data_IF_961011563285
#
_entry.id   IF_961011563285
#
_cell.length_a   1.000
_cell.length_b   1.000
_cell.length_c   1.000
_cell.angle_alpha   90.00
_cell.angle_beta   90.00
_cell.angle_gamma   90.00
#
_symmetry.space_group_name_H-M   'P 1'
#
loop_
_entity.id
_entity.type
_entity.pdbx_description
1 polymer ?
#
# COMPACT_ATOMS: atom_id res chain seq x y z
N UNK A 1 -5.54 4.93 -31.50
CA UNK A 1 -5.78 5.41 -30.08
C UNK A 1 -7.48 5.35 -29.93
N UNK A 2 -8.36 4.97 -28.66
CA UNK A 2 -9.42 5.11 -28.74
C UNK A 2 -9.37 6.47 -27.68
N UNK A 3 -10.54 7.56 -27.90
CA UNK A 3 -11.00 8.54 -27.01
C UNK A 3 -10.34 8.11 -25.25
N UNK A 4 -10.57 6.84 -25.14
CA UNK A 4 -10.61 6.61 -23.51
C UNK A 4 -8.77 6.11 -23.79
N UNK A 5 -7.73 6.02 -24.67
CA UNK A 5 -6.98 5.54 -24.55
C UNK A 5 -6.08 7.28 -24.32
N UNK A 6 -6.34 7.97 -25.32
CA UNK A 6 -5.76 9.70 -25.24
C UNK A 6 -6.15 10.11 -23.58
N UNK A 7 -7.27 10.03 -22.98
CA UNK A 7 -7.88 10.28 -21.64
C UNK A 7 -7.01 9.61 -20.54
N UNK A 8 -6.40 7.85 -21.05
CA UNK A 8 -5.73 7.94 -19.97
C UNK A 8 -4.16 7.94 -20.20
N UNK A 9 -3.67 8.61 -21.38
CA UNK A 9 -2.39 9.02 -21.67
C UNK A 9 -1.89 9.58 -20.88
N UNK A 10 -2.47 10.88 -20.04
CA UNK A 10 -2.86 11.59 -19.47
C UNK A 10 -2.48 11.88 -17.90
N UNK A 11 -2.96 10.33 -17.56
CA UNK A 11 -3.52 10.27 -15.85
C UNK A 11 -1.93 9.29 -15.61
N UNK A 12 -0.96 9.68 -14.20
CA UNK A 12 0.02 9.53 -13.54
C UNK A 12 -0.70 8.41 -12.60
N UNK A 13 -0.34 7.44 -11.95
CA UNK A 13 -0.72 6.39 -10.90
C UNK A 13 1.16 6.24 -10.42
N UNK A 14 0.88 6.98 -9.10
CA UNK A 14 1.92 7.07 -8.16
C UNK A 14 1.82 5.58 -7.46
N UNK A 15 2.88 4.34 -7.30
CA UNK A 15 2.60 3.43 -6.65
C UNK A 15 3.80 3.51 -5.58
N UNK A 16 4.01 3.34 -3.95
CA UNK A 16 4.48 3.06 -3.02
C UNK A 16 3.97 2.42 -2.42
N UNK A 17 5.46 1.12 -2.50
CA UNK A 17 5.06 -0.23 -1.90
C UNK A 17 4.83 -0.30 -0.44
N UNK A 18 4.67 -1.37 -0.32
CA UNK A 18 4.77 -1.90 1.31
C UNK A 18 5.95 -1.58 2.05
N UNK A 19 6.06 -2.64 3.14
CA UNK A 19 7.38 -2.74 3.75
C UNK A 19 8.77 -3.47 3.18
N UNK A 20 8.60 -3.73 2.00
CA UNK A 20 9.94 -4.35 1.30
C UNK A 20 10.19 -3.04 1.10
N UNK A 21 9.39 -1.72 0.05
CA UNK A 21 10.16 -0.91 0.09
C UNK A 21 10.59 -1.00 -1.61
N UNK A 22 10.63 -2.16 -2.07
CA UNK A 22 10.85 -2.10 -3.27
C UNK A 22 10.31 -1.90 -4.31
N UNK A 23 8.97 -2.37 -4.11
CA UNK A 23 7.93 -2.20 -5.47
C UNK A 23 7.66 -3.13 -6.45
N UNK A 24 8.53 -4.67 -6.02
CA UNK A 24 8.93 -5.81 -6.88
C UNK A 24 7.38 -6.38 -7.06
N UNK A 25 6.59 -6.23 -6.14
CA UNK A 25 5.49 -6.90 -5.20
C UNK A 25 4.40 -6.04 -6.60
N UNK A 26 4.42 -5.30 -7.12
CA UNK A 26 3.69 -4.83 -8.23
C UNK A 26 3.50 -5.10 -9.31
N UNK A 27 4.60 -6.23 -9.56
CA UNK A 27 4.62 -6.57 -10.85
C UNK A 27 3.49 -7.21 -12.01
N UNK A 28 2.07 -8.16 -10.47
CA UNK A 28 1.51 -8.47 -11.65
C UNK A 28 0.30 -7.45 -11.99
N UNK A 29 -0.36 -6.47 -10.87
CA UNK A 29 -0.86 -5.28 -11.02
C UNK A 29 -0.64 -4.20 -12.09
N UNK A 30 0.70 -4.53 -12.33
CA UNK A 30 1.65 -3.32 -13.42
C UNK A 30 1.46 -3.84 -14.81
N UNK A 31 1.47 -5.31 -15.09
CA UNK A 31 0.85 -5.92 -16.39
C UNK A 31 -0.39 -5.86 -16.51
N UNK A 32 -1.22 -5.56 -15.95
CA UNK A 32 -2.68 -5.22 -16.34
C UNK A 32 -3.34 -3.51 -16.31
N UNK A 33 -2.25 -2.80 -15.75
CA UNK A 33 -2.71 -1.63 -16.00
C UNK A 33 -2.71 -1.40 -17.32
N UNK A 34 -3.45 -0.62 -18.17
CA UNK A 34 -3.21 -0.02 -19.44
C UNK A 34 -1.59 0.47 -19.73
N UNK A 35 -1.01 0.10 -21.03
CA UNK A 35 0.19 0.48 -21.13
C UNK A 35 0.58 2.13 -21.42
N UNK A 36 -0.60 2.84 -21.82
CA UNK A 36 -1.53 3.91 -21.84
C UNK A 36 -0.70 5.08 -20.18
N UNK A 37 -1.07 4.26 -19.11
CA UNK A 37 -1.13 4.80 -17.83
C UNK A 37 0.46 4.85 -17.90
N UNK A 38 0.38 6.58 -17.62
CA UNK A 38 1.96 6.25 -16.93
C UNK A 38 2.19 5.93 -15.53
N UNK A 39 2.87 5.11 -15.21
CA UNK A 39 3.29 4.22 -13.61
C UNK A 39 4.08 4.65 -13.54
N UNK A 40 4.47 5.63 -12.30
CA UNK A 40 5.88 5.58 -11.72
C UNK A 40 5.88 4.69 -10.17
N UNK A 41 6.74 4.11 -10.06
CA UNK A 41 7.34 3.20 -8.86
C UNK A 41 7.97 4.20 -7.87
N UNK A 42 7.97 4.65 -6.98
CA UNK A 42 8.36 5.45 -5.75
C UNK A 42 9.35 3.88 -4.84
N UNK A 43 10.35 3.97 -4.90
CA UNK A 43 11.21 3.80 -4.26
C UNK A 43 10.94 4.11 -2.88
N UNK A 44 10.78 3.62 -1.80
CA UNK A 44 11.01 4.24 -0.43
C UNK A 44 12.32 5.19 -0.34
N UNK A 45 13.22 5.02 -1.19
CA UNK A 45 14.69 5.66 -0.58
C UNK A 45 14.49 6.79 -1.85
N UNK A 46 13.88 6.85 -2.67
CA UNK A 46 14.33 7.66 -3.69
C UNK A 46 13.26 9.00 -3.80
N UNK A 47 12.74 9.15 -3.23
CA UNK A 47 11.23 10.61 -3.17
C UNK A 47 10.78 11.64 -4.25
N UNK A 48 10.90 10.73 -5.26
CA UNK A 48 10.65 11.86 -6.39
C UNK A 48 9.33 11.35 -6.65
N UNK A 49 8.30 12.62 -6.43
CA UNK A 49 6.77 12.70 -6.92
C UNK A 49 6.83 13.52 -8.17
N UNK A 50 6.00 13.16 -9.04
CA UNK A 50 5.53 14.21 -10.05
C UNK A 50 5.06 15.63 -9.60
N UNK A 51 6.02 16.33 -10.09
CA UNK A 51 6.04 18.08 -10.05
C UNK A 51 4.79 18.63 -10.73
N UNK A 52 4.65 18.21 -11.68
CA UNK A 52 4.28 19.27 -12.42
C UNK A 52 2.60 18.73 -13.15
N UNK A 53 2.60 17.11 -13.38
CA UNK A 53 1.39 16.56 -13.88
C UNK A 53 0.69 16.04 -12.40
N UNK A 54 -0.86 16.03 -12.96
CA UNK A 54 -1.50 15.22 -12.33
C UNK A 54 -2.01 14.12 -11.82
N UNK A 55 -1.52 13.56 -10.50
CA UNK A 55 -1.53 11.85 -10.55
C UNK A 55 -2.34 11.36 -9.35
N UNK A 56 -2.37 10.10 -9.07
CA UNK A 56 -3.24 9.61 -8.16
C UNK A 56 -2.33 9.10 -7.26
N UNK A 57 -1.72 8.65 -6.08
CA UNK A 57 -1.01 8.02 -5.07
C UNK A 57 -1.84 6.78 -4.53
N UNK A 58 -1.55 5.27 -5.02
CA UNK A 58 -1.62 4.03 -4.21
C UNK A 58 -0.56 4.07 -3.48
N UNK A 59 -1.02 3.56 -2.20
CA UNK A 59 -0.43 3.09 -1.39
C UNK A 59 -0.75 1.93 -0.90
N UNK A 60 0.46 1.02 -0.40
CA UNK A 60 0.10 -0.59 0.30
C UNK A 60 0.43 -0.19 1.72
N UNK A 61 -0.39 -0.78 2.58
CA UNK A 61 0.16 -1.07 3.88
C UNK A 61 1.22 -0.38 4.87
N UNK A 62 2.51 -0.42 4.88
CA UNK A 62 3.47 0.15 5.39
C UNK A 62 3.43 1.97 4.67
N UNK A 63 3.66 1.82 3.90
CA UNK A 63 3.23 2.86 2.81
C UNK A 63 2.12 4.43 3.43
N UNK A 64 1.03 4.04 3.62
CA UNK A 64 -0.16 4.59 4.13
C UNK A 64 0.64 5.51 4.90
N UNK A 65 1.16 5.86 6.36
CA UNK A 65 0.67 6.82 6.87
C UNK A 65 2.54 7.54 6.64
N UNK A 66 2.85 7.35 5.03
CA UNK A 66 4.02 8.40 4.51
C UNK A 66 2.79 9.22 3.61
N UNK A 67 2.39 8.18 2.83
CA UNK A 67 1.33 8.73 1.42
C UNK A 67 0.29 9.73 2.20
N UNK A 68 -0.35 9.39 3.57
CA UNK A 68 -1.24 10.41 4.44
C UNK A 68 -0.06 11.82 4.97
N UNK A 69 1.04 11.84 5.36
CA UNK A 69 1.85 12.98 5.82
C UNK A 69 1.67 13.44 4.48
N UNK A 70 2.34 13.12 3.45
CA UNK A 70 2.60 14.09 1.90
C UNK A 70 0.93 14.19 1.59
N UNK A 71 0.31 13.81 1.62
CA UNK A 71 -1.15 14.20 0.90
C UNK A 71 -1.55 15.68 2.20
N UNK A 72 -1.14 15.48 3.47
CA UNK A 72 -1.70 16.84 4.30
C UNK A 72 -0.96 17.80 3.81
N UNK A 73 0.17 17.72 3.26
CA UNK A 73 0.72 19.19 2.29
C UNK A 73 -0.44 19.63 1.81
N UNK A 74 -0.67 19.30 1.28
CA UNK A 74 -1.85 19.47 -0.03
C UNK A 74 -1.12 19.70 -1.30
N UNK A 75 -0.55 19.13 -2.67
CA UNK A 75 0.03 19.74 -3.34
C UNK A 75 -0.80 19.59 -4.25
N UNK A 76 -0.69 21.17 -4.81
CA UNK A 76 -1.82 21.06 -5.66
C UNK A 76 -2.04 19.74 -7.43
N UNK A 77 -1.14 18.96 -7.72
CA UNK A 77 -1.28 18.16 -8.59
C UNK A 77 -1.55 16.87 -7.95
N UNK A 78 -1.67 16.70 -6.30
CA UNK A 78 -2.06 15.62 -6.16
C UNK A 78 -3.51 14.80 -6.55
N UNK A 79 -4.10 14.67 -7.01
CA UNK A 79 -5.66 14.80 -7.34
C UNK A 79 -6.55 13.82 -6.18
N UNK A 80 -6.00 12.43 -6.14
CA UNK A 80 -6.45 11.56 -5.20
C UNK A 80 -5.46 10.06 -4.86
N UNK A 81 -5.81 9.83 -3.54
CA UNK A 81 -5.04 8.46 -2.80
C UNK A 81 -6.25 7.64 -2.78
N UNK A 82 -5.19 6.05 -3.11
CA UNK A 82 -6.59 4.81 -3.02
C UNK A 82 -5.43 4.51 -1.74
N UNK A 83 -5.64 3.81 -0.29
CA UNK A 83 -5.53 3.23 0.46
C UNK A 83 -5.45 1.58 0.37
N UNK A 84 -4.44 0.55 0.10
CA UNK A 84 -4.06 -0.80 0.41
C UNK A 84 -4.12 -1.57 1.53
N UNK A 85 -5.14 -2.20 1.57
CA UNK A 85 -4.80 -3.01 3.20
C UNK A 85 -3.55 -1.77 4.42
N UNK A 86 -4.30 -0.62 4.14
CA UNK A 86 -3.67 0.15 4.84
C UNK A 86 -4.23 0.32 6.21
N UNK A 87 -3.25 1.83 6.80
CA UNK A 87 -3.64 2.21 8.23
C UNK A 87 -2.96 3.71 8.75
N UNK A 88 -3.36 4.13 9.67
CA UNK A 88 -3.82 5.51 10.03
C UNK A 88 -2.04 5.79 10.91
N UNK A 89 -2.55 4.78 11.77
CA UNK A 89 -1.43 4.80 12.80
C UNK A 89 -0.98 2.88 13.38
N UNK A 90 -0.15 3.13 14.24
CA UNK A 90 -0.17 2.09 14.98
C UNK A 90 -1.03 0.78 15.20
N UNK A 91 -0.70 -0.69 14.10
CA UNK A 91 -1.69 -1.28 14.03
C UNK A 91 -2.12 -2.45 15.23
N UNK A 92 -0.61 -2.25 16.05
CA UNK A 92 -0.31 -3.42 16.61
C UNK A 92 -1.20 -2.97 18.45
N UNK A 93 -1.48 -1.69 18.80
CA UNK A 93 -1.82 -1.39 19.32
C UNK A 93 -1.32 -1.56 20.88
N UNK A 94 -1.29 -1.98 21.77
CA UNK A 94 -0.83 -2.42 23.12
C UNK A 94 0.33 -3.30 23.17
N UNK A 95 0.35 -4.05 21.80
CA UNK A 95 1.33 -5.63 21.45
C UNK A 95 2.54 -4.83 21.11
N UNK A 96 2.30 -3.31 21.05
CA UNK A 96 3.86 -2.84 20.11
C UNK A 96 5.16 -2.80 20.84
N UNK A 97 5.23 -2.97 21.97
CA UNK A 97 6.32 -2.75 23.16
C UNK A 97 7.04 -4.39 23.22
N UNK A 98 6.41 -5.49 22.75
CA UNK A 98 6.40 -6.70 22.23
C UNK A 98 7.11 -6.81 21.37
N UNK A 99 6.02 -6.21 20.29
CA UNK A 99 6.94 -6.61 18.53
C UNK A 99 8.46 -6.10 18.54
N UNK A 100 7.98 -4.53 19.16
CA UNK A 100 9.65 -3.88 19.20
C UNK A 100 10.28 -4.79 20.12
N UNK A 101 10.56 -5.43 21.13
CA UNK A 101 11.35 -6.16 21.57
C UNK A 101 12.15 -7.41 20.87
N UNK A 102 10.95 -8.17 20.02
CA UNK A 102 11.84 -9.21 19.28
C UNK A 102 12.08 -8.40 17.97
N UNK A 103 11.10 -7.04 16.99
CA UNK A 103 12.07 -6.88 15.62
C UNK A 103 13.25 -6.19 15.52
N UNK A 104 14.31 -7.14 16.01
CA UNK A 104 15.61 -6.78 15.78
C UNK A 104 16.19 -7.43 14.71
N UNK A 105 17.12 -6.35 14.04
CA UNK A 105 17.80 -6.81 12.62
C UNK A 105 17.55 -8.66 12.01
N UNK A 106 18.72 -9.36 13.47
CA UNK A 106 18.57 -10.81 12.97
C UNK A 106 17.91 -11.57 13.06
N UNK A 107 16.47 -10.94 13.54
CA UNK A 107 14.80 -11.99 13.12
C UNK A 107 14.54 -12.02 11.50
N UNK A 108 15.50 -10.70 11.04
CA UNK A 108 14.99 -10.84 9.45
C UNK A 108 15.90 -11.10 8.67
N UNK A 109 16.90 -11.96 9.06
CA UNK A 109 17.82 -12.69 8.75
C UNK A 109 17.27 -14.39 8.41
N UNK A 110 16.33 -14.39 9.21
CA UNK A 110 15.73 -15.73 9.13
C UNK A 110 15.02 -15.57 7.93
N UNK A 111 14.39 -16.89 7.58
CA UNK A 111 13.42 -16.73 6.34
C UNK A 111 12.46 -17.15 7.10
N UNK A 112 11.35 -16.70 7.19
CA UNK A 112 9.74 -16.78 7.30
C UNK A 112 9.53 -18.06 6.72
N UNK A 113 8.95 -19.12 7.81
CA UNK A 113 7.85 -20.19 7.43
C UNK A 113 6.81 -19.79 6.79
N UNK A 114 6.66 -20.73 5.38
CA UNK A 114 5.44 -20.81 4.30
C UNK A 114 4.64 -20.29 5.11
N UNK A 115 4.03 -21.29 6.27
CA UNK A 115 2.93 -21.20 7.04
C UNK A 115 2.34 -20.12 7.50
N UNK A 116 3.38 -19.19 8.05
CA UNK A 116 3.44 -17.60 8.46
C UNK A 116 3.36 -16.54 7.49
N UNK A 117 3.58 -17.09 5.97
CA UNK A 117 3.01 -16.01 4.95
C UNK A 117 1.93 -16.06 4.39
N UNK A 118 1.36 -17.83 4.74
CA UNK A 118 0.27 -18.05 4.05
C UNK A 118 -0.81 -17.21 5.21
N UNK A 119 -0.47 -17.31 6.35
CA UNK A 119 -1.52 -17.13 7.33
C UNK A 119 -1.95 -15.32 7.45
N UNK A 120 -0.77 -14.26 7.85
CA UNK A 120 -0.75 -13.29 7.19
C UNK A 120 -1.02 -12.41 6.52
N UNK A 121 -0.25 -12.64 5.35
CA UNK A 121 0.19 -12.20 3.92
C UNK A 121 -0.82 -12.50 2.95
N UNK A 122 -0.45 -14.35 2.40
CA UNK A 122 -0.77 -14.42 1.14
C UNK A 122 -2.00 -15.18 1.11
N UNK A 123 -2.68 -15.31 1.85
CA UNK A 123 -4.01 -16.47 2.29
C UNK A 123 -3.53 -17.99 2.04
N UNK A 124 -4.84 -18.47 1.89
CA UNK A 124 -4.19 -19.92 1.39
C UNK A 124 -4.47 -20.12 0.34
N UNK A 125 -3.38 -21.48 0.25
CA UNK A 125 -2.89 -22.05 -1.17
C UNK A 125 -2.22 -20.55 -2.29
N UNK A 126 -1.23 -19.81 -1.91
CA UNK A 126 -0.81 -19.21 -2.97
C UNK A 126 -0.43 -19.57 -4.09
N UNK A 127 0.25 -18.98 -5.00
CA UNK A 127 0.61 -19.36 -6.05
C UNK A 127 1.89 -19.22 -5.54
N UNK A 128 2.92 -20.75 -5.93
CA UNK A 128 4.67 -20.70 -5.42
C UNK A 128 4.75 -19.64 -5.86
N UNK A 129 4.82 -19.00 -7.04
CA UNK A 129 5.49 -17.38 -7.84
C UNK A 129 5.41 -16.53 -6.41
N UNK A 130 4.30 -16.54 -6.14
CA UNK A 130 4.35 -15.06 -4.96
C UNK A 130 5.12 -15.53 -3.81
N UNK A 131 5.04 -16.49 -3.19
CA UNK A 131 5.65 -17.40 -1.96
C UNK A 131 7.49 -17.07 -2.27
N UNK A 132 7.50 -17.31 -3.25
CA UNK A 132 9.03 -17.20 -3.83
C UNK A 132 9.48 -15.75 -4.10
N UNK A 133 8.86 -15.13 -4.62
CA UNK A 133 8.77 -13.51 -4.84
C UNK A 133 9.32 -13.08 -3.57
N UNK A 134 8.33 -13.17 -2.30
CA UNK A 134 8.27 -12.63 -1.06
C UNK A 134 9.88 -13.27 -0.59
N UNK A 135 10.12 -14.18 -1.02
CA UNK A 135 11.66 -14.82 0.10
C UNK A 135 12.47 -13.78 -0.59
N UNK A 136 12.60 -14.09 -2.45
CA UNK A 136 13.58 -13.08 -3.38
C UNK A 136 13.59 -11.67 -2.71
N UNK A 137 12.64 -10.92 -2.57
CA UNK A 137 12.64 -9.43 -2.08
C UNK A 137 13.08 -9.32 -0.38
N UNK A 138 13.13 -10.16 0.40
CA UNK A 138 13.21 -10.27 1.72
C UNK A 138 15.12 -10.60 1.69
N UNK A 139 15.27 -11.54 0.98
CA UNK A 139 17.01 -11.42 1.00
C UNK A 139 17.77 -10.63 0.20
N UNK A 140 17.27 -9.48 -0.30
CA UNK A 140 17.59 -8.34 -0.64
C UNK A 140 18.09 -6.97 -0.18
N UNK A 141 16.49 -7.07 0.95
CA UNK A 141 16.31 -5.58 1.63
C UNK A 141 17.41 -6.36 2.68
N UNK A 142 18.21 -5.09 3.65
CA UNK A 142 18.81 -5.58 4.36
C UNK A 142 18.14 -5.71 5.59
N UNK A 143 18.17 -6.84 6.70
CA UNK A 143 17.67 -6.41 7.56
C UNK A 143 17.73 -5.51 8.93
N UNK A 144 18.54 -4.55 8.94
CA UNK A 144 18.25 -3.35 9.68
C UNK A 144 17.41 -2.15 9.09
N UNK A 145 17.00 -2.36 7.51
CA UNK A 145 15.87 -1.64 7.16
C UNK A 145 14.71 -2.11 7.49
N UNK A 146 14.47 -3.48 7.24
CA UNK A 146 13.52 -4.01 7.64
C UNK A 146 12.74 -4.00 9.37
N UNK A 147 14.31 -4.00 10.01
CA UNK A 147 13.73 -4.05 11.54
C UNK A 147 13.41 -2.34 11.78
N UNK A 148 13.87 -1.37 10.82
CA UNK A 148 13.79 -0.14 11.04
C UNK A 148 12.14 0.30 10.31
N UNK A 149 11.99 -0.01 9.69
CA UNK A 149 10.56 -0.04 9.12
C UNK A 149 9.47 -0.52 9.79
N UNK A 150 9.58 -2.02 10.80
CA UNK A 150 8.55 -2.09 11.53
C UNK A 150 8.66 -1.03 12.84
N UNK A 151 9.93 -0.57 13.11
CA UNK A 151 9.41 0.04 14.07
C UNK A 151 8.96 1.46 14.14
N UNK A 152 9.04 1.79 12.99
CA UNK A 152 7.81 3.17 12.21
C UNK A 152 6.57 2.84 12.25
N UNK A 153 6.17 1.54 12.18
CA UNK A 153 4.91 1.22 11.88
C UNK A 153 4.58 0.69 12.87
N UNK A 154 5.58 0.98 14.44
CA UNK A 154 5.26 0.57 15.81
C UNK A 154 4.43 2.22 16.37
N UNK A 155 5.27 2.94 15.38
CA UNK A 155 5.60 4.55 16.43
C UNK A 155 4.71 5.26 15.69
N UNK A 156 4.01 5.08 14.68
CA UNK A 156 3.52 5.91 13.63
C UNK A 156 2.22 6.47 14.13
N UNK A 157 1.95 7.58 13.89
CA UNK A 157 0.58 8.36 13.65
C UNK A 157 0.12 9.31 13.07
N UNK A 158 -0.21 9.04 11.91
CA UNK A 158 -0.63 10.18 11.06
C UNK A 158 -2.44 10.13 11.06
N UNK A 159 -2.65 10.64 12.28
CA UNK A 159 -4.02 10.51 12.20
C UNK A 159 -4.94 12.20 11.91
N UNK A 160 -3.79 13.02 12.23
CA UNK A 160 -3.81 14.44 12.11
C UNK A 160 -3.65 14.57 10.46
N UNK A 161 -2.86 14.13 9.97
CA UNK A 161 -2.32 14.02 8.61
C UNK A 161 -3.41 13.95 7.87
N UNK A 162 -3.97 12.27 7.89
CA UNK A 162 -5.11 11.80 7.61
C UNK A 162 -6.52 12.96 7.58
N UNK A 163 -7.17 13.77 8.87
CA UNK A 163 -7.87 14.77 9.00
C UNK A 163 -7.70 15.82 8.16
N UNK A 164 -6.49 16.11 7.84
CA UNK A 164 -6.08 17.46 7.02
C UNK A 164 -5.70 16.95 5.20
N UNK A 165 -5.64 15.90 4.92
CA UNK A 165 -6.19 15.73 3.63
C UNK A 165 -6.95 15.96 3.27
N UNK A 166 -7.09 16.89 1.99
CA UNK A 166 -8.40 17.52 1.29
C UNK A 166 -8.87 16.79 0.19
N UNK A 167 -7.97 16.18 -0.44
CA UNK A 167 -8.28 15.14 -2.02
C UNK A 167 -9.13 13.75 -1.75
N UNK A 168 -9.74 13.61 -2.56
CA UNK A 168 -10.50 12.09 -2.65
C UNK A 168 -9.56 10.87 -2.26
N UNK A 169 -10.48 10.08 -1.29
CA UNK A 169 -9.71 8.87 -1.25
C UNK A 169 -10.61 7.45 -1.29
N UNK A 170 -9.99 6.77 -1.56
CA UNK A 170 -10.34 5.09 -1.36
C UNK A 170 -9.74 4.05 -0.88
N UNK A 171 -10.36 3.27 -0.09
CA UNK A 171 -9.64 2.48 1.15
C UNK A 171 -10.33 0.86 0.21
N UNK A 172 -9.08 0.57 -0.36
CA UNK A 172 -9.26 -1.36 -0.81
C UNK A 172 -8.95 -1.96 0.58
N UNK A 173 -10.06 -2.73 1.15
CA UNK A 173 -10.10 -3.77 2.56
C UNK A 173 -10.15 -4.43 1.93
N UNK A 174 -9.00 -5.28 2.46
CA UNK A 174 -8.81 -7.19 2.25
C UNK A 174 -9.62 -7.73 3.27
N UNK A 175 -10.98 -8.41 2.86
CA UNK A 175 -11.79 -9.38 3.59
C UNK A 175 -10.70 -9.99 4.91
N UNK A 176 -10.40 -10.47 3.91
CA UNK A 176 -9.37 -11.67 4.98
C UNK A 176 -8.13 -11.37 5.62
N UNK A 177 -7.63 -10.05 5.68
CA UNK A 177 -6.78 -9.46 6.33
C UNK A 177 -5.69 -10.12 7.98
N UNK A 178 -5.22 -10.89 8.18
CA UNK A 178 -5.10 -11.57 9.53
C UNK A 178 -4.04 -10.46 9.64
N UNK A 179 -3.12 -9.62 8.81
CA UNK A 179 -2.45 -8.98 9.80
C UNK A 179 -2.86 -7.56 10.24
N UNK A 180 -3.48 -6.98 9.46
CA UNK A 180 -4.46 -5.50 10.11
C UNK A 180 -5.47 -6.10 10.76
N UNK A 181 -5.80 -5.48 11.73
CA UNK A 181 -7.37 -5.39 12.60
C UNK A 181 -8.18 -4.57 11.70
N UNK A 182 -9.73 -5.11 12.02
CA UNK A 182 -10.12 -3.88 11.13
C UNK A 182 -10.69 -2.67 11.90
N UNK A 183 -9.74 -2.69 13.20
CA UNK A 183 -10.00 -0.83 13.55
C UNK A 183 -9.32 -0.08 12.77
N UNK A 184 -8.25 -0.27 11.77
CA UNK A 184 -7.60 0.40 11.01
C UNK A 184 -8.25 1.17 9.79
N UNK A 185 -9.18 0.36 9.52
CA UNK A 185 -9.66 0.88 8.12
C UNK A 185 -11.14 1.88 9.51
N UNK A 186 -12.04 0.91 10.10
CA UNK A 186 -12.32 1.63 10.78
C UNK A 186 -12.29 3.27 11.13
N UNK A 187 -11.17 3.21 12.23
CA UNK A 187 -10.34 4.61 12.54
C UNK A 187 -10.48 5.63 11.23
N UNK A 188 -9.79 5.05 9.74
CA UNK A 188 -9.57 6.04 8.89
C UNK A 188 -11.29 6.54 8.41
N UNK A 189 -12.15 5.71 8.64
CA UNK A 189 -13.30 6.02 8.31
C UNK A 189 -13.95 7.05 9.29
N UNK A 190 -13.80 6.84 10.44
CA UNK A 190 -13.91 7.97 11.65
C UNK A 190 -13.63 9.54 11.43
N UNK A 191 -12.55 9.51 10.96
CA UNK A 191 -11.63 10.19 10.82
C UNK A 191 -11.85 11.11 9.48
N UNK A 192 -12.22 10.22 8.28
CA UNK A 192 -12.81 10.54 7.06
C UNK A 192 -13.73 9.99 6.70
N UNK A 193 -14.84 10.07 6.41
CA UNK A 193 -16.27 9.75 6.24
C UNK A 193 -16.66 9.91 4.97
N UNK A 194 -15.83 10.41 4.16
CA UNK A 194 -16.11 10.29 2.94
C UNK A 194 -15.25 9.55 2.23
N UNK A 195 -14.15 8.85 2.57
CA UNK A 195 -13.43 8.20 1.82
C UNK A 195 -14.45 6.45 1.40
N UNK A 196 -14.28 6.34 0.33
CA UNK A 196 -14.82 5.23 -0.76
C UNK A 196 -13.97 4.24 -0.35
N UNK A 197 -14.84 3.69 0.89
CA UNK A 197 -14.76 2.43 1.23
C UNK A 197 -15.15 0.95 0.25
N UNK A 198 -13.86 0.34 -0.17
CA UNK A 198 -14.52 -0.93 -1.21
C UNK A 198 -13.54 -2.25 -0.47
N UNK A 199 -14.69 -3.01 -0.21
CA UNK A 199 -14.02 -4.78 0.39
C UNK A 199 -13.92 -5.57 -0.67
N UNK A 200 -12.52 -6.19 -1.10
CA UNK A 200 -12.35 -7.36 -1.42
C UNK A 200 -11.93 -8.80 -1.09
N UNK A 201 -12.55 -9.48 -1.49
CA UNK A 201 -12.17 -10.85 -0.93
C UNK A 201 -11.11 -11.16 -1.29
N UNK A 202 -9.87 -10.70 -0.60
CA UNK A 202 -8.55 -10.97 -0.46
C UNK A 202 -7.89 -11.09 1.22
N UNK A 203 -6.82 -11.94 1.18
CA UNK A 203 -5.61 -11.39 2.37
C UNK A 203 -5.04 -10.03 2.53
N UNK A 204 -4.16 -9.80 3.25
CA UNK A 204 -3.40 -8.43 3.42
C UNK A 204 -2.63 -8.44 2.06
N UNK A 205 -1.77 -9.39 1.31
CA UNK A 205 -1.89 -8.71 0.24
C UNK A 205 -3.30 -9.22 -1.26
N UNK A 206 -3.69 -7.92 -1.33
CA UNK A 206 -4.77 -8.02 -2.02
C UNK A 206 -4.01 -7.35 -3.35
N UNK A 207 -3.54 -6.53 -3.58
CA UNK A 207 -2.96 -6.18 -5.07
C UNK A 207 -2.37 -7.57 -5.53
N UNK A 208 -1.43 -8.42 -5.10
CA UNK A 208 -1.14 -9.56 -4.91
C UNK A 208 -1.91 -10.70 -5.98
N UNK A 209 -2.75 -10.51 -4.96
CA UNK A 209 -4.04 -11.38 -4.90
C UNK A 209 -4.73 -11.49 -5.94
N UNK A 210 -5.55 -9.98 -5.97
CA UNK A 210 -6.35 -10.49 -7.12
C UNK A 210 -6.26 -9.00 -8.12
N UNK A 211 -5.33 -8.69 -8.86
CA UNK A 211 -4.71 -7.97 -9.08
C UNK A 211 -5.22 -6.91 -10.45
N UNK A 212 -6.12 -7.90 -10.85
CA UNK A 212 -7.36 -7.91 -11.99
C UNK A 212 -8.72 -6.88 -11.38
N UNK A 213 -9.08 -6.90 -10.24
CA UNK A 213 -10.11 -6.71 -9.36
C UNK A 213 -9.56 -5.24 -8.85
N UNK A 214 -8.14 -5.37 -8.24
CA UNK A 214 -7.83 -3.86 -8.08
C UNK A 214 -7.49 -3.28 -9.35
N UNK A 215 -6.87 -3.26 -10.31
CA UNK A 215 -6.43 -2.67 -11.40
C UNK A 215 -7.92 -1.80 -11.38
N UNK A 216 -8.95 -2.68 -11.41
CA UNK A 216 -10.36 -1.96 -12.24
C UNK A 216 -10.57 -1.17 -11.42
N UNK A 217 -10.81 -1.25 -9.92
CA UNK A 217 -11.07 -0.47 -9.04
C UNK A 217 -10.41 0.76 -8.77
N UNK A 218 -9.10 0.59 -8.98
CA UNK A 218 -8.14 1.95 -8.94
C UNK A 218 -8.40 2.64 -10.10
N UNK A 219 -8.52 1.94 -11.26
CA UNK A 219 -8.50 2.90 -12.53
C UNK A 219 -10.37 3.63 -12.51
N UNK A 220 -10.87 2.78 -11.86
CA UNK A 220 -12.85 3.41 -12.04
C UNK A 220 -12.65 4.45 -10.79
N UNK A 221 -12.13 4.26 -9.93
CA UNK A 221 -11.72 5.76 -8.94
C UNK A 221 -10.95 6.92 -9.50
N UNK A 222 -9.76 6.40 -10.65
CA UNK A 222 -9.07 7.84 -11.42
C UNK A 222 -10.27 8.40 -12.06
N UNK A 223 -10.85 7.59 -13.03
CA UNK A 223 -11.59 8.20 -13.99
C UNK A 223 -12.90 9.04 -13.40
N UNK A 224 -12.98 9.13 -12.27
CA UNK A 224 -13.95 10.18 -11.13
C UNK A 224 -12.80 11.02 -10.26
N UNK A 225 -11.76 11.19 -10.58
CA UNK A 225 -10.89 11.89 -9.50
C UNK A 225 -10.40 12.92 -10.59
N UNK A 226 -9.85 12.50 -11.65
CA UNK A 226 -9.42 13.33 -12.84
C UNK A 226 -10.40 13.77 -13.88
#
# INVERSE_FOLDING_TARGET
MSHKEEELALKHLVLLPGLDGTGQLFGDILKILPPALNTELLRLVSGVVPQTEPFVLLTESFSTPLALKYAATNPSNLAAVVISAGFARNPIGAWSQLVKSVAKPWIFTLEPPRFFLEYFLTGENPPSAVIQKIREILRIVRPEVLSGRVREVLECDATNDLARTKVPMMYLRALYDRLLSPSCHREILRIRPDVVLVTVEAPHMLLQREPQKAANLVLGFMAKSL
#
